data_IF_347248389013
#
_entry.id   IF_347248389013
#
_cell.length_a   1.000
_cell.length_b   1.000
_cell.length_c   1.000
_cell.angle_alpha   90.00
_cell.angle_beta   90.00
_cell.angle_gamma   90.00
#
_symmetry.space_group_name_H-M   'P 1'
#
loop_
_entity.id
_entity.type
_entity.pdbx_description
1 polymer ?
#
# COMPACT_ATOMS: atom_id res chain seq x y z
N UNK A 1 -4.57 61.52 38.91
CA UNK A 1 -5.64 60.81 38.51
C UNK A 1 -5.33 59.29 39.17
N UNK A 2 -5.29 59.25 40.50
CA UNK A 2 -6.42 57.97 40.66
C UNK A 2 -6.51 56.54 39.45
N UNK A 3 -6.10 55.34 40.35
CA UNK A 3 -6.14 54.96 41.26
C UNK A 3 -5.50 53.72 41.87
N UNK A 4 -4.73 53.19 42.44
CA UNK A 4 -4.74 52.16 44.43
C UNK A 4 -5.91 51.14 43.47
N UNK A 5 -5.74 49.63 43.99
CA UNK A 5 -4.61 49.07 45.56
C UNK A 5 -5.37 47.60 45.21
N UNK A 6 -4.15 47.05 44.73
CA UNK A 6 -3.76 45.32 46.11
C UNK A 6 -5.24 45.38 46.76
N UNK A 7 -5.37 43.84 47.05
CA UNK A 7 -5.80 43.27 48.11
C UNK A 7 -4.97 41.84 47.81
N UNK A 8 -4.34 42.42 49.25
CA UNK A 8 -4.24 41.81 50.87
C UNK A 8 -3.63 39.91 50.83
N UNK A 9 -2.95 39.84 51.25
CA UNK A 9 -2.51 39.15 52.78
C UNK A 9 -3.21 37.81 52.74
N UNK A 10 -2.69 36.31 53.56
CA UNK A 10 -1.76 36.67 54.24
C UNK A 10 -1.29 34.75 54.33
N UNK A 11 0.20 34.87 54.99
CA UNK A 11 0.72 33.82 55.32
C UNK A 11 0.28 32.77 56.61
N UNK A 12 0.20 32.11 56.95
CA UNK A 12 0.89 30.77 57.97
C UNK A 12 0.86 29.38 57.27
N UNK A 13 2.29 28.73 57.16
CA UNK A 13 2.75 28.01 58.69
C UNK A 13 1.73 27.00 59.41
N UNK A 14 1.85 25.86 58.96
CA UNK A 14 2.04 25.09 59.85
C UNK A 14 2.50 23.46 59.41
N UNK A 15 3.71 22.53 59.97
CA UNK A 15 3.43 21.42 59.52
C UNK A 15 3.96 20.37 60.53
N UNK A 16 2.80 19.07 59.96
CA UNK A 16 2.57 18.35 61.25
C UNK A 16 2.80 16.31 60.83
N UNK A 17 2.98 15.86 60.04
CA UNK A 17 3.61 14.30 60.38
C UNK A 17 2.38 13.76 60.25
N UNK A 18 1.95 12.59 59.90
CA UNK A 18 1.37 11.48 60.29
C UNK A 18 1.42 10.30 59.18
N UNK A 19 2.71 9.37 59.44
CA UNK A 19 3.15 8.32 60.00
C UNK A 19 2.50 6.96 58.74
N UNK A 20 3.67 6.46 58.14
CA UNK A 20 3.84 4.69 57.87
C UNK A 20 2.78 3.75 58.46
N UNK A 21 2.10 3.38 58.21
CA UNK A 21 2.10 2.12 58.79
C UNK A 21 1.66 0.57 57.70
N UNK A 22 2.97 -0.18 57.79
CA UNK A 22 3.06 -1.25 57.24
C UNK A 22 2.37 -2.66 57.81
N UNK A 23 1.24 -2.98 57.14
CA UNK A 23 0.29 -4.17 57.63
C UNK A 23 0.66 -5.24 56.82
N UNK A 24 1.70 -6.03 57.92
CA UNK A 24 1.97 -7.40 56.86
C UNK A 24 1.24 -8.59 57.74
N UNK A 25 -0.02 -9.34 56.89
CA UNK A 25 -0.26 -10.57 56.28
C UNK A 25 -0.75 -11.55 57.34
N UNK A 26 -1.80 -11.84 57.25
CA UNK A 26 -2.21 -13.35 57.64
C UNK A 26 -3.58 -13.86 57.45
N UNK A 27 -3.32 -15.10 56.14
CA UNK A 27 -4.08 -15.44 55.37
C UNK A 27 -5.77 -16.19 56.01
N UNK A 28 -6.54 -16.24 54.95
CA UNK A 28 -7.77 -17.40 55.06
C UNK A 28 -7.98 -17.38 53.06
N UNK A 29 -7.71 -18.91 52.73
CA UNK A 29 -8.01 -19.52 51.56
C UNK A 29 -9.35 -19.06 50.97
N UNK A 30 -9.12 -18.34 50.14
CA UNK A 30 -10.00 -18.48 48.96
C UNK A 30 -9.20 -18.27 47.32
N UNK A 31 -9.29 -19.75 46.55
CA UNK A 31 -9.12 -19.77 45.08
C UNK A 31 -10.25 -18.51 44.16
N UNK A 32 -10.03 -17.32 44.49
CA UNK A 32 -10.50 -16.79 43.36
C UNK A 32 -9.39 -16.52 42.63
N UNK A 33 -9.62 -16.57 41.56
CA UNK A 33 -8.54 -16.59 40.02
C UNK A 33 -9.12 -14.74 39.72
N UNK A 34 -8.37 -14.27 40.21
CA UNK A 34 -8.10 -12.73 39.47
C UNK A 34 -7.40 -12.90 38.09
N UNK A 35 -8.67 -12.65 37.67
CA UNK A 35 -8.22 -12.60 36.23
C UNK A 35 -7.62 -10.89 36.04
N UNK A 36 -6.49 -10.68 36.04
CA UNK A 36 -6.19 -9.65 35.38
C UNK A 36 -7.21 -9.57 33.95
N UNK A 37 -7.67 -8.58 34.04
CA UNK A 37 -8.04 -8.03 32.40
C UNK A 37 -7.60 -7.75 31.90
N UNK A 38 -7.11 -8.70 30.92
CA UNK A 38 -6.22 -9.11 29.53
C UNK A 38 -6.26 -7.13 28.67
N UNK A 39 -5.20 -6.69 29.35
CA UNK A 39 -5.23 -5.15 28.87
C UNK A 39 -4.91 -5.41 27.43
N UNK A 40 -5.65 -5.65 26.13
CA UNK A 40 -5.82 -5.78 25.09
C UNK A 40 -4.36 -4.45 24.38
N UNK A 41 -3.40 -4.50 24.52
CA UNK A 41 -2.62 -3.24 24.01
C UNK A 41 -2.97 -2.80 21.95
N UNK A 42 -2.86 -1.47 21.37
CA UNK A 42 -2.68 -0.89 20.65
C UNK A 42 -2.22 -2.12 19.54
N UNK A 43 -0.89 -2.75 19.69
CA UNK A 43 -0.12 -3.34 18.91
C UNK A 43 -0.92 -4.45 18.63
N UNK A 44 -1.34 -5.15 19.49
CA UNK A 44 -2.25 -6.39 19.51
C UNK A 44 -3.25 -6.31 18.75
N UNK A 45 -4.16 -5.04 18.81
CA UNK A 45 -5.02 -4.88 18.17
C UNK A 45 -4.71 -4.92 17.31
N UNK A 46 -3.79 -3.63 16.65
CA UNK A 46 -3.28 -3.57 15.01
C UNK A 46 -2.80 -4.91 14.09
N UNK A 47 -2.26 -5.57 15.00
CA UNK A 47 -1.70 -7.34 14.72
C UNK A 47 -2.99 -7.67 13.86
N UNK A 48 -3.62 -8.21 15.17
CA UNK A 48 -5.02 -8.62 15.03
C UNK A 48 -5.87 -8.29 13.40
N UNK A 49 -5.99 -7.13 13.78
CA UNK A 49 -6.89 -5.81 12.53
C UNK A 49 -5.92 -6.59 10.87
N UNK A 50 -4.75 -6.34 11.04
CA UNK A 50 -3.90 -6.03 9.93
C UNK A 50 -4.34 -7.82 9.28
N UNK A 51 -3.94 -9.03 10.18
CA UNK A 51 -4.18 -10.34 9.84
C UNK A 51 -5.62 -10.63 9.59
N UNK A 52 -6.80 -9.98 9.79
CA UNK A 52 -8.47 -9.66 9.54
C UNK A 52 -8.60 -9.47 8.27
N UNK A 53 -7.80 -8.29 7.69
CA UNK A 53 -7.69 -7.96 6.41
C UNK A 53 -7.20 -8.48 5.49
N UNK A 54 -5.62 -9.34 5.62
CA UNK A 54 -5.16 -9.93 5.21
C UNK A 54 -6.43 -11.63 4.07
N UNK A 55 -6.48 -11.89 5.54
CA UNK A 55 -7.45 -12.96 4.91
C UNK A 55 -8.60 -12.82 4.20
N UNK A 56 -9.62 -10.87 4.55
CA UNK A 56 -10.74 -10.75 3.66
C UNK A 56 -9.82 -10.69 1.92
N UNK A 57 -8.73 -10.26 1.98
CA UNK A 57 -8.14 -9.90 0.79
C UNK A 57 -7.85 -11.28 -0.05
N UNK A 58 -7.33 -12.08 0.39
CA UNK A 58 -7.03 -13.75 0.22
C UNK A 58 -7.75 -14.24 -0.62
N UNK A 59 -9.53 -14.27 0.43
CA UNK A 59 -10.36 -14.72 0.01
C UNK A 59 -11.54 -13.92 -1.52
N UNK A 60 -11.45 -12.39 -1.43
CA UNK A 60 -11.58 -11.94 -2.87
C UNK A 60 -10.34 -12.37 -3.59
N UNK A 61 -9.60 -12.28 -3.52
CA UNK A 61 -8.58 -12.89 -4.07
C UNK A 61 -8.71 -14.16 -5.44
N UNK A 62 -9.10 -15.21 -4.09
CA UNK A 62 -9.50 -16.29 -5.16
C UNK A 62 -10.83 -16.41 -6.03
N UNK A 63 -11.75 -14.95 -5.98
CA UNK A 63 -12.81 -14.93 -6.50
C UNK A 63 -13.19 -14.06 -7.57
N UNK A 64 -12.02 -13.49 -8.15
CA UNK A 64 -11.86 -12.77 -9.25
C UNK A 64 -12.85 -12.87 -10.44
N UNK A 65 -13.07 -14.11 -10.68
CA UNK A 65 -13.65 -14.72 -12.16
C UNK A 65 -15.12 -15.28 -12.26
N UNK A 66 -16.18 -14.89 -12.77
CA UNK A 66 -17.22 -15.34 -13.06
C UNK A 66 -17.16 -16.96 -13.40
N UNK A 67 -18.69 -17.82 -13.29
CA UNK A 67 -18.55 -19.06 -13.95
C UNK A 67 -18.29 -19.13 -15.31
N UNK A 68 -18.34 -17.95 -15.56
CA UNK A 68 -17.82 -18.55 -17.39
C UNK A 68 -16.54 -17.78 -17.64
N UNK A 69 -15.29 -17.75 -16.77
CA UNK A 69 -14.31 -17.66 -17.00
C UNK A 69 -13.92 -16.20 -17.28
N UNK A 70 -14.67 -14.95 -17.56
CA UNK A 70 -14.46 -13.83 -17.09
C UNK A 70 -14.10 -13.19 -16.03
N UNK A 71 -13.69 -11.84 -16.14
CA UNK A 71 -13.56 -11.25 -15.00
C UNK A 71 -14.75 -10.55 -14.33
N UNK A 72 -14.74 -10.85 -12.81
CA UNK A 72 -15.78 -10.34 -12.03
C UNK A 72 -15.52 -9.13 -11.49
N UNK A 73 -15.81 -7.69 -12.42
CA UNK A 73 -15.41 -6.79 -12.52
C UNK A 73 -15.88 -6.03 -10.71
N UNK A 74 -16.80 -6.48 -10.45
CA UNK A 74 -17.34 -5.80 -8.97
C UNK A 74 -16.56 -6.46 -8.08
N UNK A 75 -16.25 -8.13 -8.00
CA UNK A 75 -15.11 -8.56 -6.97
C UNK A 75 -13.79 -7.88 -7.32
N UNK A 76 -13.05 -7.59 -8.35
CA UNK A 76 -11.97 -6.93 -8.55
C UNK A 76 -12.41 -5.48 -8.08
N UNK A 77 -12.97 -4.65 -7.88
CA UNK A 77 -13.06 -3.25 -7.59
C UNK A 77 -13.39 -3.48 -5.89
N UNK A 78 -13.93 -4.33 -5.35
CA UNK A 78 -13.93 -4.91 -4.06
C UNK A 78 -12.71 -4.54 -3.43
N UNK A 79 -11.80 -5.88 -4.24
CA UNK A 79 -10.80 -6.40 -3.44
C UNK A 79 -9.75 -5.11 -3.70
N UNK A 80 -10.13 -4.11 -4.63
CA UNK A 80 -9.01 -2.64 -4.91
C UNK A 80 -9.35 -2.26 -4.02
N UNK A 81 -10.28 -1.75 -3.55
CA UNK A 81 -10.99 -1.04 -2.13
C UNK A 81 -10.58 -1.40 -1.29
N UNK A 82 -10.46 -2.53 -0.65
CA UNK A 82 -10.18 -3.18 0.51
C UNK A 82 -8.58 -3.22 0.76
N UNK A 83 -7.68 -3.61 -0.56
CA UNK A 83 -5.99 -3.18 -0.73
C UNK A 83 -5.74 -2.11 -0.73
N UNK A 84 -6.25 -1.09 -1.05
CA UNK A 84 -6.01 0.69 -0.75
C UNK A 84 -5.95 0.98 1.04
N UNK A 85 -7.31 0.31 1.67
CA UNK A 85 -7.55 0.46 2.56
C UNK A 85 -6.28 0.04 3.47
N UNK A 86 -5.73 -1.41 3.30
CA UNK A 86 -4.72 -1.79 3.72
C UNK A 86 -3.17 -1.31 3.75
N UNK A 87 -3.10 -0.83 2.49
CA UNK A 87 -2.59 0.01 2.23
C UNK A 87 -1.70 1.37 3.00
N UNK A 88 -3.32 1.87 3.40
CA UNK A 88 -2.66 3.45 3.90
C UNK A 88 -2.79 2.56 5.27
N UNK A 89 -3.50 2.08 5.95
CA UNK A 89 -3.50 1.39 7.36
C UNK A 89 -2.25 1.06 7.83
N UNK A 90 -1.52 0.10 6.85
CA UNK A 90 0.13 -0.69 7.22
C UNK A 90 1.11 -0.15 6.16
N UNK A 91 1.30 0.95 6.81
CA UNK A 91 2.63 1.25 5.80
C UNK A 91 3.89 0.58 5.56
N UNK A 92 4.04 -0.08 7.21
CA UNK A 92 5.25 -1.01 7.05
C UNK A 92 4.72 -2.33 6.91
N UNK A 93 3.98 -2.68 7.08
CA UNK A 93 3.36 -3.80 6.94
C UNK A 93 3.85 -5.04 5.95
N UNK A 94 4.39 -6.40 6.27
CA UNK A 94 5.34 -6.78 5.55
C UNK A 94 4.66 -7.57 4.09
N UNK A 95 3.51 -7.36 4.10
CA UNK A 95 2.33 -7.75 2.80
C UNK A 95 2.25 -6.67 2.33
N UNK A 96 2.63 -5.09 2.41
CA UNK A 96 2.68 -4.21 1.28
C UNK A 96 2.51 -4.57 0.13
N UNK A 97 4.02 -4.95 -0.39
CA UNK A 97 4.20 -5.17 -1.74
C UNK A 97 3.20 -6.53 -2.54
N UNK A 98 2.86 -7.54 -1.68
CA UNK A 98 2.01 -8.13 -2.29
C UNK A 98 0.55 -7.62 -2.33
N UNK A 99 -0.18 -7.07 -1.61
CA UNK A 99 -1.43 -6.17 -1.06
C UNK A 99 -0.94 -5.15 -2.24
N UNK A 100 -0.08 -4.73 -2.98
CA UNK A 100 0.08 -3.63 -3.69
C UNK A 100 0.06 -3.87 -5.15
N UNK A 101 0.17 -5.76 -5.21
CA UNK A 101 0.07 -6.40 -6.58
C UNK A 101 -1.18 -6.43 -6.94
N UNK A 102 -1.82 -6.72 -6.07
CA UNK A 102 -3.29 -7.21 -5.72
C UNK A 102 -4.47 -6.08 -6.31
N UNK A 103 -3.90 -4.45 -5.61
CA UNK A 103 -4.24 -3.42 -5.90
C UNK A 103 -4.70 -3.05 -7.37
N UNK A 104 -3.39 -3.47 -7.92
CA UNK A 104 -2.93 -3.31 -9.55
C UNK A 104 -3.87 -3.93 -10.13
N UNK A 105 -3.74 -5.58 -9.77
CA UNK A 105 -3.94 -6.41 -10.57
C UNK A 105 -5.25 -5.95 -10.96
N UNK A 106 -6.39 -5.97 -9.44
CA UNK A 106 -7.64 -5.66 -9.38
C UNK A 106 -8.20 -5.10 -10.26
N UNK A 107 -7.22 -3.30 -9.81
CA UNK A 107 -7.86 -2.30 -10.71
C UNK A 107 -7.65 -2.80 -12.20
N UNK A 108 -6.64 -3.08 -12.94
CA UNK A 108 -6.82 -3.64 -14.24
C UNK A 108 -7.90 -4.34 -14.51
N UNK A 109 -8.08 -5.49 -13.91
CA UNK A 109 -9.17 -6.62 -14.17
C UNK A 109 -11.03 -5.36 -14.40
N UNK A 110 -10.67 -4.83 -13.01
CA UNK A 110 -12.06 -3.64 -13.07
C UNK A 110 -12.02 -2.68 -14.25
N UNK A 111 -10.64 -2.97 -14.77
CA UNK A 111 -10.92 -1.72 -15.90
C UNK A 111 -10.45 -0.37 -16.02
N UNK A 112 -9.47 0.34 -14.31
CA UNK A 112 -9.57 1.02 -13.92
C UNK A 112 -8.16 1.46 -14.00
N UNK A 113 -7.80 1.84 -15.59
CA UNK A 113 -6.40 1.80 -16.03
C UNK A 113 -5.53 2.90 -15.30
N UNK A 114 -6.52 3.67 -14.83
CA UNK A 114 -5.47 5.21 -14.18
C UNK A 114 -5.21 4.82 -12.49
N UNK A 115 -5.72 3.86 -12.07
CA UNK A 115 -5.74 3.00 -10.91
C UNK A 115 -4.78 2.45 -11.21
N UNK A 116 -4.38 1.56 -11.81
CA UNK A 116 -3.55 0.57 -12.33
C UNK A 116 -2.03 1.47 -12.05
N UNK A 117 -2.26 2.55 -12.94
CA UNK A 117 -0.75 3.31 -13.10
C UNK A 117 -0.42 4.19 -11.66
N UNK A 118 -1.45 4.77 -10.84
CA UNK A 118 -0.93 5.25 -9.33
C UNK A 118 -0.35 4.21 -8.55
N UNK A 119 -0.75 2.32 -8.52
CA UNK A 119 -0.66 1.40 -7.85
C UNK A 119 1.25 1.32 -8.26
N UNK A 120 1.63 1.11 -9.75
CA UNK A 120 2.72 0.68 -10.54
C UNK A 120 3.37 1.97 -9.95
N UNK A 121 2.85 3.23 -9.70
CA UNK A 121 4.36 3.93 -9.70
C UNK A 121 4.51 3.91 -7.94
N UNK A 122 3.28 3.99 -7.35
CA UNK A 122 3.95 3.31 -5.89
C UNK A 122 4.70 2.31 -5.85
N UNK A 123 4.72 1.66 -6.81
CA UNK A 123 5.74 0.03 -6.30
C UNK A 123 7.08 0.23 -6.87
N UNK A 124 7.24 1.11 -7.82
CA UNK A 124 8.24 1.80 -8.44
C UNK A 124 9.16 2.81 -7.43
N UNK A 125 8.46 3.32 -6.85
CA UNK A 125 9.08 4.40 -6.18
C UNK A 125 9.07 3.84 -4.27
N UNK A 126 8.40 3.41 -4.05
CA UNK A 126 8.32 2.50 -2.63
C UNK A 126 9.31 1.27 -2.07
N UNK A 127 9.69 0.57 -3.71
CA UNK A 127 10.55 -0.83 -3.55
C UNK A 127 11.37 -0.44 -4.91
N UNK A 128 12.35 0.28 -4.86
CA UNK A 128 13.41 0.55 -5.62
C UNK A 128 14.76 -0.04 -5.91
N UNK A 129 14.76 -0.98 -4.74
CA UNK A 129 15.44 -2.21 -5.43
C UNK A 129 15.04 -3.68 -5.29
N UNK A 130 13.49 -3.59 -5.67
CA UNK A 130 13.01 -4.82 -5.61
C UNK A 130 13.25 -5.79 -7.00
N UNK A 131 13.47 -6.70 -6.66
CA UNK A 131 13.87 -7.94 -7.96
C UNK A 131 12.64 -7.73 -8.92
N UNK A 132 11.46 -7.65 -9.12
CA UNK A 132 10.58 -7.52 -9.73
C UNK A 132 10.92 -5.85 -10.30
N UNK A 133 11.04 -4.79 -10.02
CA UNK A 133 10.61 -3.22 -10.43
C UNK A 133 10.92 -3.64 -11.56
N UNK A 134 12.02 -3.99 -12.77
CA UNK A 134 11.72 -3.74 -14.28
C UNK A 134 10.26 -4.49 -14.75
N UNK A 135 9.84 -5.64 -14.04
CA UNK A 135 8.38 -5.89 -14.55
C UNK A 135 7.56 -4.64 -14.37
N UNK A 136 7.57 -3.94 -13.17
CA UNK A 136 6.77 -3.09 -12.96
C UNK A 136 7.07 -1.55 -13.66
N UNK A 137 7.89 -1.54 -13.76
CA UNK A 137 8.30 -0.38 -14.92
C UNK A 137 7.39 -0.72 -16.34
N UNK A 138 7.67 -1.52 -16.88
CA UNK A 138 7.26 -2.39 -18.05
C UNK A 138 5.68 -2.43 -18.17
N UNK A 139 5.37 -2.74 -17.22
CA UNK A 139 3.64 -3.13 -16.75
C UNK A 139 3.04 -1.61 -16.93
N UNK A 140 3.98 -0.17 -16.49
CA UNK A 140 3.45 0.85 -16.34
C UNK A 140 3.58 1.71 -17.54
N UNK A 141 4.63 1.57 -18.16
CA UNK A 141 4.63 1.42 -19.87
C UNK A 141 3.71 1.27 -20.43
N UNK A 142 3.52 -0.05 -20.47
CA UNK A 142 2.47 -0.20 -21.16
C UNK A 142 0.84 0.14 -20.42
N UNK A 143 0.96 0.28 -19.14
CA UNK A 143 -0.53 0.79 -18.62
C UNK A 143 -1.12 2.22 -19.47
N UNK A 144 0.27 2.89 -19.31
CA UNK A 144 0.28 4.46 -19.81
C UNK A 144 -0.24 4.21 -21.29
N UNK A 145 0.68 3.67 -22.08
CA UNK A 145 0.07 3.24 -23.86
C UNK A 145 -1.11 3.37 -23.95
N UNK A 146 -2.01 1.76 -23.10
CA UNK A 146 -2.79 2.13 -22.92
C UNK A 146 -4.02 2.66 -22.60
N UNK A 147 -3.60 3.88 -22.25
CA UNK A 147 -4.73 5.24 -21.40
C UNK A 147 -4.08 6.44 -22.51
N UNK A 148 -3.71 5.82 -23.92
CA UNK A 148 -3.05 6.78 -24.88
C UNK A 148 -2.02 7.99 -24.30
N UNK A 149 -1.36 7.96 -23.08
CA UNK A 149 -0.40 8.61 -22.94
C UNK A 149 0.92 8.14 -23.17
N UNK A 150 1.63 7.86 -24.85
CA UNK A 150 2.51 7.24 -25.40
C UNK A 150 3.97 8.20 -25.19
N UNK A 151 3.59 9.28 -24.71
CA UNK A 151 4.94 10.00 -24.38
C UNK A 151 5.53 9.66 -22.71
N UNK A 152 4.52 9.47 -22.13
CA UNK A 152 4.48 9.08 -20.91
C UNK A 152 5.29 7.27 -20.73
N UNK A 153 4.60 6.50 -21.61
CA UNK A 153 5.08 4.96 -22.05
C UNK A 153 6.08 5.13 -22.45
N UNK A 154 6.84 6.02 -23.67
CA UNK A 154 8.24 6.21 -23.88
C UNK A 154 9.08 6.72 -22.87
N UNK A 155 9.02 7.38 -22.26
CA UNK A 155 9.71 7.68 -20.98
C UNK A 155 10.10 6.54 -20.45
N UNK A 156 8.94 5.72 -19.87
CA UNK A 156 9.00 4.64 -18.89
C UNK A 156 10.17 3.39 -19.57
N UNK A 157 9.86 3.38 -21.28
CA UNK A 157 10.64 2.20 -22.06
C UNK A 157 12.32 2.60 -21.86
N UNK A 158 12.33 3.79 -21.65
CA UNK A 158 13.96 4.66 -21.99
C UNK A 158 14.41 4.34 -21.38
N UNK A 159 13.92 4.55 -19.58
CA UNK A 159 14.38 4.17 -18.45
C UNK A 159 14.94 2.91 -18.20
N UNK A 160 13.91 1.92 -18.66
CA UNK A 160 14.16 0.83 -18.61
C UNK A 160 15.60 0.49 -19.17
N UNK A 161 15.55 0.51 -20.79
CA UNK A 161 17.02 0.14 -21.45
C UNK A 161 18.22 1.13 -20.67
N UNK A 162 18.02 2.70 -19.92
CA UNK A 162 18.87 3.14 -19.28
C UNK A 162 19.19 2.10 -18.21
N UNK A 163 18.52 1.91 -17.63
CA UNK A 163 18.73 0.89 -15.92
C UNK A 163 19.16 -0.26 -15.99
N UNK A 164 18.55 -1.11 -17.13
CA UNK A 164 18.86 -2.26 -17.40
C UNK A 164 19.61 -2.97 -18.51
N UNK A 165 20.68 -1.91 -18.88
CA UNK A 165 21.20 -2.44 -20.45
C UNK A 165 21.39 -3.21 -21.26
N UNK A 166 21.44 -4.55 -20.31
CA UNK A 166 21.92 -5.88 -21.19
C UNK A 166 20.97 -7.04 -20.35
N UNK A 167 19.40 -6.87 -20.45
CA UNK A 167 18.31 -7.65 -20.30
C UNK A 167 17.66 -7.95 -21.29
N UNK A 168 16.70 -9.17 -21.07
CA UNK A 168 15.57 -9.18 -21.43
C UNK A 168 14.29 -7.99 -21.57
N UNK A 169 14.46 -7.48 -20.22
CA UNK A 169 14.15 -6.24 -20.13
C UNK A 169 13.95 -4.99 -21.03
N UNK A 170 15.12 -4.98 -21.37
CA UNK A 170 15.80 -4.03 -22.14
C UNK A 170 15.55 -3.83 -23.54
N UNK A 171 15.43 -5.35 -23.97
CA UNK A 171 15.01 -5.89 -25.61
C UNK A 171 13.68 -5.72 -25.84
N UNK A 172 12.12 -5.99 -24.63
CA UNK A 172 11.20 -5.74 -24.76
C UNK A 172 10.96 -4.45 -24.82
N UNK A 173 11.59 -3.76 -23.69
CA UNK A 173 11.34 -2.05 -24.01
C UNK A 173 11.94 -1.38 -25.56
N UNK A 174 12.99 -1.93 -26.32
CA UNK A 174 13.40 -1.39 -27.55
C UNK A 174 12.28 -1.53 -28.53
N UNK A 175 11.66 -3.00 -28.20
CA UNK A 175 10.20 -3.45 -29.38
C UNK A 175 9.06 -2.72 -28.70
N UNK A 176 9.10 -2.23 -27.52
CA UNK A 176 7.72 -1.53 -27.43
C UNK A 176 7.61 -0.05 -27.79
N UNK A 177 9.21 0.67 -27.78
CA UNK A 177 9.25 1.80 -28.47
C UNK A 177 9.01 1.73 -29.83
N UNK A 178 9.57 0.64 -30.28
CA UNK A 178 9.75 0.91 -31.83
C UNK A 178 7.74 0.67 -32.51
N UNK A 179 7.03 -0.05 -30.90
CA UNK A 179 5.53 0.06 -31.31
C UNK A 179 4.80 1.64 -31.19
N UNK A 180 5.23 1.96 -30.24
CA UNK A 180 4.81 3.56 -30.02
C UNK A 180 5.13 5.03 -31.13
N UNK A 181 6.53 4.18 -31.65
CA UNK A 181 6.37 5.31 -32.94
C UNK A 181 5.52 5.24 -33.61
N UNK A 182 4.81 3.84 -34.34
CA UNK A 182 4.25 3.63 -35.09
C UNK A 182 2.63 4.41 -34.85
N UNK A 183 2.14 3.85 -34.12
CA UNK A 183 1.22 4.70 -33.49
C UNK A 183 1.32 6.03 -33.62
N UNK A 184 2.11 6.59 -33.48
CA UNK A 184 2.38 8.60 -33.49
C UNK A 184 2.56 8.72 -34.99
N UNK A 185 3.00 7.65 -35.90
CA UNK A 185 2.98 8.31 -36.86
C UNK A 185 1.87 7.87 -37.88
N UNK A 186 0.63 7.52 -37.50
CA UNK A 186 -0.67 6.95 -38.15
C UNK A 186 -0.39 5.46 -38.93
N UNK A 187 -0.11 4.87 -38.35
CA UNK A 187 -0.30 3.31 -38.84
C UNK A 187 0.60 3.33 -39.74
N UNK A 188 1.79 3.78 -40.43
CA UNK A 188 2.72 3.29 -41.02
C UNK A 188 3.47 1.80 -40.51
N UNK A 189 3.42 1.03 -41.04
CA UNK A 189 4.25 -0.32 -40.76
C UNK A 189 5.22 -0.03 -41.21
N UNK A 190 6.18 -0.46 -40.76
CA UNK A 190 7.56 -0.29 -41.25
C UNK A 190 7.98 -1.24 -42.01
N UNK A 191 8.97 -1.27 -43.22
CA UNK A 191 9.35 -2.04 -43.89
C UNK A 191 9.84 -3.07 -43.56
N UNK A 192 10.12 -3.64 -41.86
CA UNK A 192 10.47 -4.68 -41.88
C UNK A 192 9.41 -6.00 -41.89
N UNK A 193 8.23 -5.21 -41.61
CA UNK A 193 6.72 -6.34 -41.64
C UNK A 193 6.65 -6.87 -43.06
N UNK A 194 7.06 -6.52 -44.36
CA UNK A 194 6.83 -6.68 -44.98
C UNK A 194 7.67 -7.25 -45.95
N UNK A 195 8.48 -8.07 -45.26
CA UNK A 195 9.01 -9.23 -46.44
C UNK A 195 8.91 -10.73 -45.78
N UNK A 196 8.10 -10.91 -46.60
CA UNK A 196 7.73 -12.87 -46.90
C UNK A 196 9.03 -13.42 -47.10
N UNK A 197 9.75 -14.16 -46.10
CA UNK A 197 10.37 -15.08 -46.81
C UNK A 197 10.21 -16.26 -47.92
#
# INVERSE_FOLDING_TARGET
LNTKCVFLIKKDNEMSRFIFTIIIVLTLAACGTEHEPTQITADSVKHSEEKSMLSEIAELHKDLLNNDGSANRIKANELYQLSLEYIEKFPDGKDRFAVMEYARASSTGAGNLRDSDRILKMLIDEFPNHELRPEKLSLRAFTLWQLGDIAGSTRIYKQIIEEYPNSEWAEDAQGSLQMNSLDMEGGQLPDYFEQPK
#
